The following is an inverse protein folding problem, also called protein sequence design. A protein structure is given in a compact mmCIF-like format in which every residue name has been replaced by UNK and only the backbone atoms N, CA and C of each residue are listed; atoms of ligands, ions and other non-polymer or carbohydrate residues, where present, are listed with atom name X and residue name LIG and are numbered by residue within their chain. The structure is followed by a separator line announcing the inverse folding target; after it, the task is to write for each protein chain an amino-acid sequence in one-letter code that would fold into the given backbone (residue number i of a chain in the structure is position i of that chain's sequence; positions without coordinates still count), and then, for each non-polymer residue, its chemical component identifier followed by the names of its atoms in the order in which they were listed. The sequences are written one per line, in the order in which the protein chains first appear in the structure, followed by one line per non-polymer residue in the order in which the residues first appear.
data_IF_686057866563
#
_entry.id   IF_686057866563
#
_cell.length_a   1.000
_cell.length_b   1.000
_cell.length_c   1.000
_cell.angle_alpha   90.00
_cell.angle_beta   90.00
_cell.angle_gamma   90.00
#
_symmetry.space_group_name_H-M   'P 1'
#
loop_
_entity.id
_entity.type
_entity.pdbx_description
1 polymer ?
#
# COMPACT_ATOMS: atom_id res chain seq x y z
N UNK A 1 -4.24 -1.68 -6.52
CA UNK A 1 -5.51 -1.23 -7.26
C UNK A 1 -4.71 0.05 -8.39
N UNK A 2 -5.60 -0.06 -8.96
CA UNK A 2 -5.33 1.28 -10.26
C UNK A 2 -5.74 2.45 -10.03
N UNK A 3 -4.80 3.20 -10.47
CA UNK A 3 -5.29 4.63 -10.15
C UNK A 3 -5.94 5.45 -10.76
N UNK A 4 -6.90 6.32 -10.42
CA UNK A 4 -7.88 7.16 -11.06
C UNK A 4 -6.90 8.12 -11.30
N UNK A 5 -7.26 8.94 -12.47
CA UNK A 5 -6.90 10.09 -12.66
C UNK A 5 -8.41 10.59 -13.38
N UNK A 6 -7.72 12.38 -14.15
CA UNK A 6 -8.52 12.89 -14.76
C UNK A 6 -10.29 13.07 -14.62
N UNK A 7 -11.29 14.13 -14.78
CA UNK A 7 -12.57 14.08 -14.25
C UNK A 7 -12.52 15.25 -13.27
N UNK A 8 -11.66 15.81 -13.26
CA UNK A 8 -11.69 17.24 -11.98
C UNK A 8 -11.74 18.55 -13.14
N UNK A 9 -12.20 19.64 -11.98
CA UNK A 9 -12.12 20.91 -13.09
C UNK A 9 -10.43 21.29 -13.41
N UNK A 10 -9.70 20.86 -12.69
CA UNK A 10 -8.30 20.86 -13.33
C UNK A 10 -7.92 20.46 -13.95
N UNK A 11 -8.29 18.74 -14.66
CA UNK A 11 -7.89 18.30 -15.42
C UNK A 11 -8.46 18.55 -16.74
N UNK A 12 -7.53 19.14 -17.70
CA UNK A 12 -7.76 19.88 -18.90
C UNK A 12 -6.74 19.80 -19.92
N UNK A 13 -6.77 20.08 -21.60
CA UNK A 13 -6.23 20.10 -22.47
C UNK A 13 -6.24 21.93 -22.53
N UNK A 14 -4.56 22.27 -22.78
CA UNK A 14 -4.37 23.55 -23.07
C UNK A 14 -3.13 23.45 -23.78
N UNK A 15 -3.09 24.64 -24.61
CA UNK A 15 -2.23 25.60 -25.76
C UNK A 15 -1.45 25.81 -24.28
N UNK A 16 -0.48 26.72 -25.00
CA UNK A 16 1.04 27.23 -24.39
C UNK A 16 0.69 28.57 -23.82
N UNK A 17 -0.71 29.20 -24.42
CA UNK A 17 -1.34 30.67 -23.98
C UNK A 17 -2.10 30.00 -22.49
N UNK A 18 -2.82 28.63 -22.41
CA UNK A 18 -3.30 28.34 -21.07
C UNK A 18 -5.23 28.46 -21.75
N UNK A 19 -4.59 28.60 -22.85
CA UNK A 19 -6.39 28.07 -23.59
C UNK A 19 -7.06 26.83 -23.51
N UNK A 20 -7.70 26.71 -23.24
CA UNK A 20 -8.38 25.06 -23.31
C UNK A 20 -8.54 24.61 -24.82
N UNK A 21 -8.19 23.24 -25.09
CA UNK A 21 -8.32 22.70 -26.61
C UNK A 21 -9.44 21.89 -26.84
N UNK A 22 -10.78 21.87 -27.12
CA UNK A 22 -11.55 20.82 -27.30
C UNK A 22 -10.99 19.86 -28.42
N UNK A 23 -11.43 18.32 -28.35
CA UNK A 23 -10.73 17.60 -28.96
C UNK A 23 -9.39 17.43 -28.87
N UNK A 24 -8.33 17.91 -28.35
CA UNK A 24 -7.03 17.74 -28.03
C UNK A 24 -6.47 16.02 -28.14
N UNK A 25 -5.91 15.17 -28.82
CA UNK A 25 -5.51 13.91 -28.17
C UNK A 25 -4.09 13.97 -27.57
N UNK A 26 -4.00 13.76 -26.36
CA UNK A 26 -3.45 13.34 -25.67
C UNK A 26 -2.29 11.87 -25.27
N UNK A 27 -0.89 12.21 -24.70
CA UNK A 27 -0.53 10.57 -24.63
C UNK A 27 -0.03 10.94 -23.67
N UNK A 28 -0.05 9.77 -22.37
CA UNK A 28 0.82 9.88 -20.69
C UNK A 28 1.72 8.82 -20.95
N UNK A 29 2.53 9.83 -19.81
CA UNK A 29 3.88 9.62 -19.46
C UNK A 29 4.25 9.19 -18.05
N UNK A 30 5.34 8.74 -18.44
CA UNK A 30 6.28 8.39 -16.46
C UNK A 30 6.81 9.44 -16.50
N UNK A 31 6.76 10.97 -16.78
CA UNK A 31 7.80 12.00 -16.27
C UNK A 31 7.46 12.99 -17.28
N UNK A 32 8.06 14.16 -17.25
CA UNK A 32 8.07 15.23 -17.58
C UNK A 32 9.03 15.19 -18.76
N UNK A 33 10.29 14.84 -18.62
CA UNK A 33 11.81 14.73 -19.10
C UNK A 33 11.47 14.06 -20.23
N UNK A 34 12.55 14.33 -21.24
CA UNK A 34 12.84 13.13 -22.35
C UNK A 34 13.42 11.81 -22.31
N UNK A 35 13.55 11.25 -20.84
CA UNK A 35 13.50 9.91 -20.15
C UNK A 35 12.68 9.31 -20.09
N UNK A 36 11.40 9.78 -19.87
CA UNK A 36 10.28 9.30 -19.63
C UNK A 36 9.85 8.44 -21.28
N UNK A 37 8.64 7.50 -19.98
CA UNK A 37 8.24 6.29 -21.29
C UNK A 37 7.10 6.74 -21.14
N UNK A 38 6.29 6.74 -22.55
CA UNK A 38 4.65 6.30 -22.40
C UNK A 38 4.38 5.21 -21.88
N UNK A 39 3.39 5.43 -21.41
CA UNK A 39 2.13 4.63 -20.54
C UNK A 39 1.11 4.45 -21.71
N UNK A 40 1.18 3.25 -21.77
CA UNK A 40 -0.14 2.37 -22.71
C UNK A 40 -1.18 1.60 -21.99
N UNK A 41 -0.50 1.53 -20.85
CA UNK A 41 -1.74 0.33 -19.68
C UNK A 41 -2.52 1.41 -18.93
N UNK A 42 -3.85 1.85 -19.75
CA UNK A 42 -4.71 2.78 -20.05
C UNK A 42 -6.38 2.27 -20.02
N UNK A 43 -7.16 2.35 -18.90
CA UNK A 43 -8.61 1.97 -19.37
C UNK A 43 -9.38 2.94 -18.81
N UNK A 44 -10.31 2.69 -19.61
CA UNK A 44 -11.68 3.30 -19.49
C UNK A 44 -12.73 3.28 -18.27
N UNK A 45 -13.51 3.77 -17.92
CA UNK A 45 -14.17 3.58 -16.31
C UNK A 45 -14.91 2.28 -16.62
N UNK A 46 -14.78 2.01 -17.84
CA UNK A 46 -15.63 0.65 -17.87
C UNK A 46 -14.52 -0.50 -18.06
N UNK A 47 -13.14 -0.04 -17.69
CA UNK A 47 -12.23 -1.14 -18.07
C UNK A 47 -11.88 -1.49 -19.39
N UNK A 48 -12.40 -0.83 -20.43
CA UNK A 48 -12.12 -0.97 -21.68
C UNK A 48 -10.64 -0.09 -22.08
N UNK A 49 -9.99 -1.02 -22.77
CA UNK A 49 -8.25 -0.81 -22.86
C UNK A 49 -8.67 1.06 -23.85
N UNK A 50 -7.27 1.79 -23.69
CA UNK A 50 -7.60 3.29 -24.08
C UNK A 50 -6.10 3.38 -24.58
N UNK A 51 -5.71 3.92 -25.53
CA UNK A 51 -4.27 4.49 -25.72
C UNK A 51 -3.94 5.97 -25.42
N UNK A 52 -4.80 6.67 -26.06
CA UNK A 52 -4.75 8.26 -25.65
C UNK A 52 -5.88 8.79 -25.37
N UNK A 53 -6.09 9.79 -24.93
CA UNK A 53 -6.95 10.50 -24.06
C UNK A 53 -7.06 11.91 -25.08
N UNK A 54 -8.89 11.88 -24.82
CA UNK A 54 -9.55 12.72 -26.11
C UNK A 54 -10.00 13.63 -25.24
N UNK A 55 -9.96 15.24 -25.28
CA UNK A 55 -10.38 16.47 -24.52
C UNK A 55 -11.67 16.44 -25.17
N UNK A 56 -12.75 16.58 -23.92
CA UNK A 56 -14.25 16.81 -24.82
C UNK A 56 -14.27 17.97 -25.31
N UNK A 57 -15.65 18.43 -25.59
CA UNK A 57 -16.31 20.17 -26.39
C UNK A 57 -15.70 21.04 -25.46
N UNK A 58 -15.12 20.67 -24.09
CA UNK A 58 -15.02 21.54 -23.13
C UNK A 58 -13.36 22.24 -23.02
N UNK A 59 -12.62 20.62 -23.46
CA UNK A 59 -11.36 20.95 -23.16
C UNK A 59 -11.30 20.44 -21.99
N UNK A 60 -12.13 19.55 -21.35
CA UNK A 60 -11.51 18.89 -19.91
C UNK A 60 -11.26 17.39 -20.13
N UNK A 61 -10.58 16.51 -19.82
CA UNK A 61 -10.07 15.39 -19.61
C UNK A 61 -10.90 14.13 -19.20
N UNK A 62 -11.57 13.22 -20.00
CA UNK A 62 -12.09 12.18 -19.26
C UNK A 62 -11.48 11.55 -18.20
N UNK A 63 -12.40 11.25 -17.25
CA UNK A 63 -11.28 9.87 -16.03
C UNK A 63 -11.38 8.35 -16.56
N UNK A 64 -10.14 8.24 -16.13
CA UNK A 64 -9.81 7.02 -16.79
C UNK A 64 -8.17 6.36 -15.39
N UNK A 65 -8.14 5.63 -15.70
CA UNK A 65 -7.11 4.59 -14.88
C UNK A 65 -6.08 4.06 -15.62
N UNK A 66 -5.15 4.74 -14.99
CA UNK A 66 -3.53 4.50 -15.17
C UNK A 66 -2.70 3.19 -14.05
N UNK A 67 -2.03 2.72 -14.40
CA UNK A 67 -1.01 1.88 -13.40
C UNK A 67 -1.03 1.98 -12.25
N UNK A 68 -1.18 1.01 -11.40
CA UNK A 68 -1.36 0.69 -10.09
C UNK A 68 -0.02 1.39 -9.54
N UNK A 69 1.24 1.59 -9.87
CA UNK A 69 2.45 2.32 -8.94
C UNK A 69 2.56 3.52 -9.21
N UNK A 70 1.43 4.45 -9.58
CA UNK A 70 2.30 5.87 -9.83
C UNK A 70 0.65 6.65 -9.16
N UNK A 71 1.29 7.47 -8.72
CA UNK A 71 0.34 8.81 -8.18
C UNK A 71 -0.25 9.88 -8.78
N UNK A 72 1.02 10.11 -9.40
CA UNK A 72 0.82 11.08 -10.63
C UNK A 72 1.67 10.66 -11.99
N UNK A 73 0.90 11.04 -13.07
CA UNK A 73 1.42 10.87 -14.51
C UNK A 73 1.54 12.58 -15.27
N UNK A 74 1.91 11.98 -16.70
CA UNK A 74 2.19 13.51 -17.39
C UNK A 74 1.43 13.45 -18.51
N UNK A 75 0.91 14.06 -19.41
CA UNK A 75 -0.11 14.38 -20.11
C UNK A 75 0.60 14.79 -21.45
N UNK A 76 0.52 14.87 -22.77
CA UNK A 76 1.33 15.34 -23.25
C UNK A 76 -0.02 15.60 -24.71
N UNK A 77 -0.28 17.13 -24.91
CA UNK A 77 -1.35 17.47 -26.56
C UNK A 77 -0.47 17.88 -27.45
N UNK A 78 0.92 17.55 -27.54
CA UNK A 78 1.49 18.23 -28.82
C UNK A 78 2.74 19.24 -28.13
N UNK A 79 2.22 19.50 -27.39
CA UNK A 79 3.50 20.70 -25.84
C UNK A 79 4.29 20.58 -25.02
N UNK A 80 3.97 21.08 -24.33
CA UNK A 80 4.84 20.61 -22.64
C UNK A 80 3.76 19.24 -21.84
N UNK A 81 4.66 18.72 -21.15
CA UNK A 81 4.03 17.26 -20.47
C UNK A 81 3.44 17.94 -19.11
N UNK A 82 2.14 18.13 -18.70
CA UNK A 82 1.66 18.69 -17.87
C UNK A 82 1.66 17.33 -16.92
N UNK A 83 1.34 17.89 -15.30
CA UNK A 83 0.98 16.18 -14.27
C UNK A 83 -0.53 16.45 -14.22
N UNK A 84 -0.65 15.19 -14.21
CA UNK A 84 -2.29 14.93 -13.37
C UNK A 84 -1.99 13.69 -11.89
N UNK A 85 -2.39 14.23 -10.84
CA UNK A 85 -2.57 13.57 -9.96
C UNK A 85 -3.83 12.46 -9.43
N UNK A 86 -4.10 11.52 -9.03
CA UNK A 86 -4.79 10.38 -8.92
C UNK A 86 -5.25 11.13 -8.05
N UNK A 87 -7.02 11.29 -8.55
CA UNK A 87 -8.00 11.57 -7.53
C UNK A 87 -8.72 10.22 -6.47
N UNK A 88 -8.40 9.21 -6.42
CA UNK A 88 -8.46 8.12 -5.60
C UNK A 88 -8.45 8.00 -4.39
N UNK A 89 -7.51 9.23 -3.47
CA UNK A 89 -7.12 9.29 -2.07
C UNK A 89 -7.98 8.73 -1.04
N UNK A 90 -9.39 9.04 -1.51
CA UNK A 90 -10.84 8.38 -0.34
C UNK A 90 -10.57 7.06 -0.17
N UNK A 91 -10.94 6.60 -1.72
CA UNK A 91 -10.78 4.95 -1.83
C UNK A 91 -9.42 4.08 -1.09
N UNK A 92 -8.22 4.88 -1.67
CA UNK A 92 -7.38 4.20 -1.11
C UNK A 92 -6.99 4.45 0.41
N UNK A 93 -6.97 5.72 1.28
CA UNK A 93 -7.99 5.58 2.71
C UNK A 93 -8.56 4.64 2.87
N UNK A 94 -9.86 4.53 2.44
CA UNK A 94 -10.45 3.52 3.25
C UNK A 94 -10.53 1.79 2.54
N UNK A 95 -9.36 1.62 1.66
CA UNK A 95 -8.54 0.29 1.86
C UNK A 95 -7.48 0.19 2.91
N UNK A 96 -7.18 1.03 2.91
CA UNK A 96 -6.27 1.14 3.84
C UNK A 96 -6.45 0.69 5.58
N UNK A 97 -7.63 1.32 5.35
CA UNK A 97 -8.07 1.08 7.11
C UNK A 97 -8.94 -0.07 7.07
N UNK A 98 -9.04 -0.63 6.28
CA UNK A 98 -10.20 -1.87 5.84
C UNK A 98 -8.99 -2.97 5.72
N UNK A 99 -7.95 -2.98 5.57
CA UNK A 99 -6.32 -3.72 5.87
C UNK A 99 -5.80 -4.27 7.00
N UNK A 100 -6.35 -5.26 7.26
CA UNK A 100 -6.05 -6.11 9.05
C UNK A 100 -4.86 -5.55 9.66
N UNK A 101 -3.30 -5.07 8.72
CA UNK A 101 -2.18 -5.01 8.79
C UNK A 101 -1.61 -4.12 8.28
N UNK A 102 -1.85 -2.89 7.65
CA UNK A 102 -1.45 -2.41 6.58
C UNK A 102 0.07 -1.49 6.74
N UNK A 103 0.13 -1.65 8.09
CA UNK A 103 2.09 -1.36 8.37
C UNK A 103 2.60 -2.73 8.52
N UNK A 104 2.53 -3.61 8.96
CA UNK A 104 3.08 -4.86 10.00
C UNK A 104 2.98 -5.09 10.92
N UNK A 105 2.67 -3.87 12.34
CA UNK A 105 2.90 -3.29 13.48
C UNK A 105 2.30 -4.74 14.33
N UNK A 106 1.33 -5.38 13.49
CA UNK A 106 0.80 -6.25 14.86
C UNK A 106 1.60 -7.53 13.97
N UNK A 107 2.00 -8.08 13.11
CA UNK A 107 2.98 -8.71 12.88
C UNK A 107 4.24 -8.77 13.79
N UNK A 108 5.21 -7.45 13.43
CA UNK A 108 5.99 -7.31 14.62
C UNK A 108 5.80 -7.01 15.82
N UNK A 109 4.92 -6.89 16.48
CA UNK A 109 4.63 -7.18 17.44
C UNK A 109 4.38 -8.52 17.90
N UNK A 110 3.86 -9.22 17.57
CA UNK A 110 4.02 -10.39 17.95
C UNK A 110 5.16 -11.32 17.86
N UNK A 111 5.86 -11.06 16.40
CA UNK A 111 7.86 -11.17 16.88
C UNK A 111 8.10 -10.99 17.98
N UNK A 112 8.21 -9.40 18.40
CA UNK A 112 8.89 -8.75 19.43
C UNK A 112 8.65 -9.63 20.74
N UNK A 113 7.17 -10.24 20.79
CA UNK A 113 6.35 -10.80 22.25
C UNK A 113 7.07 -12.34 21.82
N UNK A 114 7.08 -12.90 20.83
CA UNK A 114 8.02 -14.22 20.65
C UNK A 114 9.33 -14.34 21.18
N UNK A 115 9.85 -13.07 20.84
CA UNK A 115 11.69 -13.53 21.01
C UNK A 115 11.58 -13.03 21.92
N UNK A 116 11.07 -12.63 23.54
CA UNK A 116 11.37 -12.50 24.49
C UNK A 116 10.36 -13.55 25.61
N UNK A 117 9.69 -15.06 25.02
CA UNK A 117 9.22 -15.81 25.65
C UNK A 117 10.48 -16.97 25.86
N UNK A 118 10.24 -17.48 27.09
CA UNK A 118 11.28 -18.19 27.72
C UNK A 118 12.70 -17.76 27.83
N UNK A 119 12.90 -16.75 27.32
CA UNK A 119 13.98 -15.81 27.96
C UNK A 119 14.11 -15.67 29.14
N UNK A 120 15.82 -15.21 29.61
CA UNK A 120 16.27 -14.58 30.85
C UNK A 120 15.04 -13.42 31.10
N UNK A 121 15.01 -12.20 31.85
CA UNK A 121 14.23 -11.18 31.84
C UNK A 121 12.93 -10.85 30.78
N UNK A 122 12.52 -12.16 30.50
CA UNK A 122 11.24 -11.86 29.32
C UNK A 122 10.23 -12.94 29.98
N UNK A 123 9.17 -12.84 28.93
CA UNK A 123 8.25 -13.88 29.24
C UNK A 123 8.00 -15.13 29.27
N UNK A 124 7.15 -16.20 30.79
CA UNK A 124 7.07 -17.15 30.82
C UNK A 124 6.37 -17.65 29.47
N UNK A 125 6.51 -18.55 28.99
CA UNK A 125 6.01 -19.71 27.84
C UNK A 125 4.61 -20.32 28.39
N UNK A 126 3.65 -20.61 28.26
CA UNK A 126 2.61 -21.18 28.87
C UNK A 126 2.54 -22.57 27.81
N UNK A 127 2.23 -24.06 28.40
CA UNK A 127 1.77 -24.91 28.01
C UNK A 127 0.04 -24.85 27.08
N UNK A 128 0.11 -26.24 26.67
CA UNK A 128 -1.64 -26.30 26.17
C UNK A 128 -2.38 -25.99 27.12
N UNK A 129 -2.38 -26.02 28.50
CA UNK A 129 -3.32 -25.89 29.01
C UNK A 129 -3.54 -24.73 30.37
N UNK A 130 -2.38 -23.89 29.50
CA UNK A 130 -2.40 -22.44 29.90
C UNK A 130 -1.40 -22.27 31.31
N UNK A 131 -0.44 -23.32 31.21
CA UNK A 131 0.37 -23.04 32.78
C UNK A 131 1.99 -23.08 32.38
N UNK A 132 2.45 -22.16 33.35
CA UNK A 132 3.80 -22.62 33.26
C UNK A 132 4.34 -23.79 33.32
N UNK A 133 4.92 -23.92 32.19
CA UNK A 133 6.23 -25.63 32.18
C UNK A 133 6.76 -25.93 33.47
N UNK A 134 7.63 -27.10 34.05
CA UNK A 134 8.25 -27.21 35.04
C UNK A 134 9.44 -26.86 34.83
N UNK A 135 9.57 -27.29 32.94
CA UNK A 135 11.25 -26.85 32.36
C UNK A 135 11.39 -25.21 32.53
N UNK A 136 11.08 -23.69 33.25
CA UNK A 136 11.01 -23.06 32.91
C UNK A 136 10.98 -22.50 34.57
N UNK A 137 10.55 -23.63 35.82
CA UNK A 137 10.53 -23.18 37.25
C UNK A 137 11.93 -23.54 37.52
N UNK A 138 12.77 -23.39 38.58
CA UNK A 138 14.05 -23.84 39.25
C UNK A 138 13.33 -24.88 39.77
N UNK A 139 14.63 -26.08 39.47
CA UNK A 139 13.89 -27.16 39.97
C UNK A 139 14.47 -27.19 41.73
N UNK A 140 13.26 -28.10 41.98
CA UNK A 140 12.73 -27.44 43.92
C UNK A 140 13.88 -28.51 44.11
N UNK A 141 14.56 -27.85 45.24
CA UNK A 141 15.54 -28.63 46.01
C UNK A 141 15.34 -29.36 47.23
N UNK A 142 13.82 -29.92 47.12
CA UNK A 142 13.23 -30.92 47.84
C UNK A 142 13.26 -32.26 47.16
N UNK A 143 13.58 -32.40 45.98
CA UNK A 143 13.20 -33.85 45.27
C UNK A 143 14.75 -34.26 45.25
N UNK A 144 15.72 -33.78 45.52
CA UNK A 144 17.48 -34.51 45.75
C UNK A 144 17.29 -35.06 47.25
N UNK A 145 16.78 -34.93 47.84
CA UNK A 145 16.48 -35.58 49.33
C UNK A 145 16.01 -37.29 49.12
N UNK A 146 17.46 -37.96 49.60
CA UNK A 146 17.55 -39.26 49.08
C UNK A 146 15.98 -39.74 50.26
N UNK A 147 15.45 -40.89 50.14
CA UNK A 147 14.39 -41.44 51.25
C UNK A 147 15.23 -41.89 52.41
N UNK A 148 14.58 -40.89 53.64
CA UNK A 148 14.92 -41.66 55.00
C UNK A 148 14.76 -42.85 54.96
N UNK A 149 15.55 -43.66 55.37
CA UNK A 149 16.00 -45.08 55.78
C UNK A 149 15.48 -44.51 57.21
N UNK A 150 14.14 -45.06 57.51
CA UNK A 150 13.88 -45.95 58.61
C UNK A 150 15.08 -46.60 59.43
N UNK A 151 15.97 -45.97 60.50
CA UNK A 151 16.36 -46.84 61.10
C UNK A 151 15.21 -47.64 62.31
N UNK A 152 15.87 -48.19 62.35
CA UNK A 152 14.63 -49.85 63.40
C UNK A 152 15.20 -49.27 64.89
#
# INVERSE_FOLDING_TARGET
MRHLYGGTAADVAEDASGVRVPGATGTVWTGPGEGATQITDLLALDGAPMQQLVADSAGMLPAFYGPESKTRVWVDFGGARVALVATDTADRLSEHQAAADPHGSTTAAVEAIQARMGRPLGFAQLDENGRVPASQLPLCPCQTKPPQTAAE
#
